data_IF_492212289365
#
_entry.id   IF_492212289365
#
_cell.length_a   1.000
_cell.length_b   1.000
_cell.length_c   1.000
_cell.angle_alpha   90.00
_cell.angle_beta   90.00
_cell.angle_gamma   90.00
#
_symmetry.space_group_name_H-M   'P 1'
#
loop_
_entity.id
_entity.type
_entity.pdbx_description
1 polymer ?
#
# COMPACT_ATOMS: atom_id res chain seq x y z
N UNK A 1 13.42 11.71 -1.06
CA UNK A 1 12.85 10.22 -0.54
C UNK A 1 12.46 9.50 -1.86
N UNK A 2 13.09 8.16 -1.85
CA UNK A 2 12.61 7.07 -3.15
C UNK A 2 10.76 6.95 -2.77
N UNK A 3 10.32 7.04 -4.14
CA UNK A 3 8.91 6.38 -4.02
C UNK A 3 8.79 4.88 -4.32
N UNK A 4 7.83 4.10 -3.93
CA UNK A 4 7.94 3.01 -3.53
C UNK A 4 6.13 2.66 -4.04
N UNK A 5 6.00 1.73 -5.39
CA UNK A 5 4.76 1.22 -5.58
C UNK A 5 4.35 0.45 -4.70
N UNK A 6 3.45 0.48 -4.38
CA UNK A 6 2.64 -0.87 -3.29
C UNK A 6 1.45 -1.14 -3.94
N UNK A 7 1.35 -2.49 -4.63
CA UNK A 7 0.25 -2.80 -4.61
C UNK A 7 -0.68 -3.06 -3.66
N UNK A 8 -2.37 -2.88 -3.55
CA UNK A 8 -3.02 -2.90 -2.47
C UNK A 8 -4.31 -3.67 -3.54
N UNK A 9 -5.20 -4.46 -2.48
CA UNK A 9 -6.43 -5.30 -2.74
C UNK A 9 -7.79 -5.11 -1.94
N UNK A 10 -8.59 -4.29 -2.53
CA UNK A 10 -10.00 -4.28 -1.98
C UNK A 10 -10.52 -5.15 -1.98
N UNK A 11 -10.80 -5.38 -0.13
CA UNK A 11 -11.60 -6.23 -0.03
C UNK A 11 -12.78 -6.87 0.01
N UNK A 12 -13.47 -5.45 -0.21
CA UNK A 12 -14.61 -5.91 -0.66
C UNK A 12 -14.89 -5.86 -2.14
N UNK A 13 -14.26 -5.11 -3.13
CA UNK A 13 -14.49 -5.27 -4.39
C UNK A 13 -13.28 -6.23 -5.27
N UNK A 14 -12.40 -6.84 -4.21
CA UNK A 14 -11.37 -7.83 -5.21
C UNK A 14 -10.64 -6.84 -6.37
N UNK A 15 -10.77 -5.54 -6.25
CA UNK A 15 -9.94 -4.82 -7.64
C UNK A 15 -8.16 -4.47 -6.67
N UNK A 16 -7.69 -4.64 -7.56
CA UNK A 16 -6.01 -4.34 -7.02
C UNK A 16 -5.49 -3.22 -7.96
N UNK A 17 -5.43 -1.96 -6.56
CA UNK A 17 -4.92 -0.74 -7.38
C UNK A 17 -3.23 -0.31 -6.82
N UNK A 18 -2.69 0.43 -7.59
CA UNK A 18 -1.26 0.43 -7.28
C UNK A 18 -1.02 1.93 -6.87
N UNK A 19 -0.72 2.12 -5.70
CA UNK A 19 -0.39 3.11 -4.52
C UNK A 19 1.08 4.05 -4.68
N UNK A 20 1.62 5.03 -5.04
CA UNK A 20 2.53 5.46 -4.50
C UNK A 20 3.36 5.72 -3.49
N UNK A 21 3.70 5.58 -2.89
CA UNK A 21 4.19 6.12 -1.23
C UNK A 21 5.93 6.86 -1.52
N UNK A 22 5.68 7.40 -0.72
CA UNK A 22 7.21 7.93 -0.22
C UNK A 22 7.66 7.36 0.94
N UNK A 23 8.97 6.69 1.24
CA UNK A 23 9.26 6.66 1.95
C UNK A 23 11.04 6.31 2.17
N UNK A 24 11.42 5.87 3.68
CA UNK A 24 13.24 5.55 3.49
C UNK A 24 13.40 4.21 3.18
N UNK A 25 12.08 3.59 3.00
CA UNK A 25 12.15 1.41 2.18
C UNK A 25 10.96 1.35 2.42
N UNK A 26 11.24 0.07 1.53
CA UNK A 26 9.82 -0.85 1.03
C UNK A 26 8.89 -1.22 1.80
N UNK A 27 9.80 -1.65 3.22
CA UNK A 27 9.41 -2.29 4.97
C UNK A 27 8.96 -0.65 5.21
N UNK A 28 8.74 0.57 5.60
CA UNK A 28 8.65 1.47 5.93
C UNK A 28 6.83 1.79 4.71
N UNK A 29 7.48 2.12 3.76
CA UNK A 29 6.53 2.25 2.83
C UNK A 29 5.04 1.29 2.81
N UNK A 30 5.29 -0.31 2.98
CA UNK A 30 4.35 -1.20 3.14
C UNK A 30 3.70 -1.23 4.90
N UNK A 31 4.50 -0.22 5.77
CA UNK A 31 3.80 0.09 7.04
C UNK A 31 3.15 1.38 7.00
N UNK A 32 3.31 2.00 5.69
CA UNK A 32 2.52 3.33 5.66
C UNK A 32 1.28 2.66 4.71
N UNK A 33 1.14 2.06 4.14
CA UNK A 33 0.46 1.52 3.04
C UNK A 33 -0.51 0.58 3.70
N UNK A 34 -0.05 -0.04 4.72
CA UNK A 34 -0.67 -0.80 5.74
C UNK A 34 -1.84 0.21 7.22
N UNK A 35 -1.19 1.28 7.32
CA UNK A 35 -1.83 2.15 8.28
C UNK A 35 -2.97 2.78 7.40
N UNK A 36 -2.75 3.16 6.36
CA UNK A 36 -3.54 4.24 5.67
C UNK A 36 -4.90 3.41 5.12
N UNK A 37 -4.30 2.34 4.39
CA UNK A 37 -5.44 1.31 3.46
C UNK A 37 -5.45 0.11 4.25
N UNK A 38 -5.15 -0.44 5.50
CA UNK A 38 -5.01 -1.51 5.51
C UNK A 38 -6.50 -1.99 6.33
N UNK A 39 -7.39 -1.12 6.14
CA UNK A 39 -8.81 -0.93 7.00
C UNK A 39 -9.61 -2.04 5.84
N UNK A 40 -9.71 -0.98 4.57
CA UNK A 40 -10.21 -1.57 3.54
C UNK A 40 -9.54 -2.47 2.50
N UNK A 41 -8.39 -2.12 2.13
CA UNK A 41 -7.47 -2.69 1.38
C UNK A 41 -6.71 -3.96 2.05
N UNK A 42 -6.09 -5.07 1.77
CA UNK A 42 -5.45 -5.74 1.76
C UNK A 42 -3.74 -5.71 1.16
N UNK A 43 -2.94 -5.27 1.63
CA UNK A 43 -1.55 -5.09 1.22
C UNK A 43 -0.71 -6.56 0.91
N UNK A 44 -0.22 -6.08 -0.82
CA UNK A 44 0.38 -7.44 -1.72
C UNK A 44 1.44 -7.29 -1.12
#
# INVERSE_FOLDING_TARGET
MPTYTIRIKDRQTGKILMIKIAAKSIQEAKQIAAKDYGVAYEIL
#
